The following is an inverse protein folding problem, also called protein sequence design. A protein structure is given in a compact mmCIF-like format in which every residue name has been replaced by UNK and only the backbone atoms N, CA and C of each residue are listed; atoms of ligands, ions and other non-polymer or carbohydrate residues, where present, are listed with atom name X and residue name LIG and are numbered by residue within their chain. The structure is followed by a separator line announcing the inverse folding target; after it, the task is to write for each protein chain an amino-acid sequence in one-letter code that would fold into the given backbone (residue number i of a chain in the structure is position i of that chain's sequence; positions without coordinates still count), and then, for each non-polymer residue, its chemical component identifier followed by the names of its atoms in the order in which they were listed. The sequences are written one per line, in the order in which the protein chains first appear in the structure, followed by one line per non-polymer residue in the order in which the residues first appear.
data_IF_534791425900
#
_entry.id   IF_534791425900
#
_cell.length_a   1.000
_cell.length_b   1.000
_cell.length_c   1.000
_cell.angle_alpha   90.00
_cell.angle_beta   90.00
_cell.angle_gamma   90.00
#
_symmetry.space_group_name_H-M   'P 1'
#
loop_
_entity.id
_entity.type
_entity.pdbx_description
1 polymer ?
#
# COMPACT_ATOMS: atom_id res chain seq x y z
N UNK A 1 -59.36 -51.35 -16.75
CA UNK A 1 -58.03 -51.41 -16.85
C UNK A 1 -57.83 -49.60 -16.87
N UNK A 2 -56.96 -49.66 -15.78
CA UNK A 2 -56.74 -47.79 -14.77
C UNK A 2 -58.27 -47.42 -13.95
N UNK A 3 -57.61 -46.62 -13.11
CA UNK A 3 -58.70 -46.40 -12.09
C UNK A 3 -58.15 -44.92 -11.83
N UNK A 4 -59.59 -43.85 -11.59
CA UNK A 4 -59.48 -42.42 -10.85
C UNK A 4 -58.67 -42.96 -9.25
N UNK A 5 -58.10 -42.00 -8.93
CA UNK A 5 -58.77 -40.82 -7.77
C UNK A 5 -57.87 -39.73 -7.49
N UNK A 6 -58.61 -38.86 -6.79
CA UNK A 6 -58.15 -37.35 -6.59
C UNK A 6 -57.91 -37.10 -4.74
N UNK A 7 -56.93 -36.13 -4.48
CA UNK A 7 -56.16 -35.70 -3.34
C UNK A 7 -56.97 -35.53 -1.94
N UNK A 8 -55.90 -35.61 -0.89
CA UNK A 8 -56.48 -35.12 0.01
C UNK A 8 -54.98 -35.00 1.13
N UNK A 9 -55.22 -34.24 2.13
CA UNK A 9 -53.91 -33.18 2.69
C UNK A 9 -53.37 -34.13 3.87
N UNK A 10 -51.65 -34.18 4.39
CA UNK A 10 -51.93 -34.58 5.52
C UNK A 10 -51.16 -32.99 6.76
N UNK A 11 -51.47 -33.28 7.84
CA UNK A 11 -51.37 -32.26 8.78
C UNK A 11 -49.55 -32.11 9.60
N UNK A 12 -49.66 -30.77 10.34
CA UNK A 12 -48.50 -31.31 10.84
C UNK A 12 -49.19 -30.95 12.37
N UNK A 13 -47.89 -31.57 12.72
CA UNK A 13 -48.14 -32.33 14.63
C UNK A 13 -46.98 -32.98 15.08
N UNK A 14 -45.56 -33.03 15.47
CA UNK A 14 -44.68 -33.02 16.84
C UNK A 14 -43.80 -33.32 16.81
N UNK A 15 -43.07 -32.75 17.80
CA UNK A 15 -41.39 -32.49 18.00
C UNK A 15 -41.02 -34.11 18.45
N UNK A 16 -39.39 -34.28 18.22
CA UNK A 16 -38.74 -35.35 18.56
C UNK A 16 -37.49 -34.94 19.36
N UNK A 17 -37.34 -35.01 20.41
CA UNK A 17 -36.60 -34.84 21.56
C UNK A 17 -35.19 -35.43 21.25
N UNK A 18 -33.80 -34.66 21.60
CA UNK A 18 -32.76 -34.89 21.21
C UNK A 18 -31.62 -34.61 22.89
N UNK A 19 -32.32 -35.68 23.93
CA UNK A 19 -30.67 -35.18 24.76
C UNK A 19 -30.35 -37.01 25.08
N UNK A 20 -28.76 -37.04 25.03
CA UNK A 20 -28.08 -37.97 25.55
C UNK A 20 -26.82 -37.17 25.16
N UNK A 21 -25.66 -37.00 26.19
CA UNK A 21 -24.47 -36.85 25.84
C UNK A 21 -23.71 -38.21 25.84
N UNK A 22 -22.66 -38.35 25.18
CA UNK A 22 -20.84 -38.61 24.88
C UNK A 22 -20.18 -38.53 25.94
N UNK A 23 -19.02 -39.75 26.86
CA UNK A 23 -18.71 -39.67 27.39
C UNK A 23 -17.34 -39.00 27.38
N UNK A 24 -16.33 -38.32 28.46
CA UNK A 24 -15.40 -38.18 29.01
C UNK A 24 -13.98 -38.99 28.36
N UNK A 25 -12.90 -38.28 27.92
CA UNK A 25 -11.39 -39.16 28.46
C UNK A 25 -10.55 -37.98 28.06
N UNK A 26 -10.09 -38.53 29.13
CA UNK A 26 -8.66 -37.61 29.47
C UNK A 26 -7.35 -39.21 30.45
N UNK A 27 -6.45 -38.39 30.63
CA UNK A 27 -5.45 -37.54 29.94
C UNK A 27 -4.07 -38.24 28.83
N UNK A 28 -2.81 -37.53 28.35
CA UNK A 28 -1.63 -37.93 28.58
C UNK A 28 -0.70 -36.38 28.12
N UNK A 29 0.03 -36.62 29.49
CA UNK A 29 0.90 -35.75 29.82
C UNK A 29 2.33 -35.97 29.50
N UNK A 30 3.16 -34.98 29.70
CA UNK A 30 4.77 -34.68 29.77
C UNK A 30 5.97 -35.55 28.86
N UNK A 31 6.31 -34.28 27.99
CA UNK A 31 7.92 -34.74 27.68
C UNK A 31 8.83 -33.60 27.81
N UNK A 32 9.29 -33.38 28.73
CA UNK A 32 11.11 -32.68 29.23
C UNK A 32 11.14 -33.45 30.01
N UNK A 33 13.14 -34.00 30.34
CA UNK A 33 14.14 -32.70 29.88
C UNK A 33 15.36 -33.22 29.28
N UNK A 34 16.00 -32.48 28.87
CA UNK A 34 17.67 -32.87 28.26
C UNK A 34 18.26 -32.06 28.51
N UNK A 35 19.34 -32.00 29.93
CA UNK A 35 20.41 -31.12 30.48
C UNK A 35 21.95 -31.40 29.50
N UNK A 36 22.22 -29.40 29.82
CA UNK A 36 22.99 -29.19 29.33
C UNK A 36 24.46 -29.60 30.68
N UNK A 37 25.14 -30.75 30.85
CA UNK A 37 26.24 -30.60 31.66
C UNK A 37 27.42 -30.26 30.91
N UNK A 38 28.63 -29.04 31.62
CA UNK A 38 29.54 -29.04 31.06
C UNK A 38 30.75 -30.01 31.37
N UNK A 39 31.74 -30.62 31.02
CA UNK A 39 33.40 -30.46 31.58
C UNK A 39 34.00 -29.85 30.86
N UNK A 40 35.38 -29.08 31.20
CA UNK A 40 36.25 -29.42 32.21
C UNK A 40 37.23 -30.51 31.29
N UNK A 41 38.43 -30.00 31.58
CA UNK A 41 39.82 -29.14 31.90
C UNK A 41 41.23 -29.81 31.25
N UNK A 42 42.03 -28.78 31.10
CA UNK A 42 43.49 -29.24 31.48
C UNK A 42 44.23 -30.10 30.59
N UNK A 43 45.20 -29.59 30.31
CA UNK A 43 46.67 -30.20 30.03
C UNK A 43 47.48 -30.59 28.83
N UNK A 44 48.70 -30.12 28.51
CA UNK A 44 49.79 -30.31 28.40
C UNK A 44 50.35 -32.01 28.23
N UNK A 45 51.60 -32.13 27.86
CA UNK A 45 52.60 -31.35 26.81
C UNK A 45 53.19 -32.55 25.84
N UNK A 46 54.13 -32.14 24.85
CA UNK A 46 55.75 -32.17 24.59
C UNK A 46 55.69 -33.89 23.53
N UNK A 47 56.06 -33.12 22.41
CA UNK A 47 57.40 -34.91 22.20
C UNK A 47 58.49 -33.58 21.14
N UNK A 48 59.69 -34.02 22.15
CA UNK A 48 61.20 -33.73 21.61
C UNK A 48 61.84 -34.55 20.70
N UNK A 49 62.20 -34.29 19.74
CA UNK A 49 62.97 -35.33 18.67
C UNK A 49 63.77 -34.57 18.03
N UNK A 50 65.49 -33.71 18.01
CA UNK A 50 66.82 -34.06 17.95
C UNK A 50 67.44 -34.40 16.65
N UNK A 51 68.33 -33.68 16.66
CA UNK A 51 69.22 -34.04 15.76
C UNK A 51 69.66 -33.03 14.53
N UNK A 52 70.33 -32.19 14.82
CA UNK A 52 72.05 -31.47 14.66
C UNK A 52 72.20 -32.14 13.54
N UNK A 53 72.85 -30.61 12.92
CA UNK A 53 73.76 -30.57 11.72
C UNK A 53 74.38 -29.17 11.37
N UNK A 54 75.63 -28.91 12.15
CA UNK A 54 76.48 -27.96 11.87
C UNK A 54 77.11 -27.98 10.78
N UNK A 55 76.94 -26.45 10.13
CA UNK A 55 77.39 -25.80 8.47
C UNK A 55 77.37 -24.31 8.45
N UNK A 56 78.39 -23.73 9.25
CA UNK A 56 78.75 -22.59 9.24
C UNK A 56 78.97 -22.32 7.54
N UNK A 57 77.88 -21.31 6.37
CA UNK A 57 78.76 -20.77 5.00
C UNK A 57 78.18 -19.45 5.48
N UNK A 58 78.97 -18.68 5.11
CA UNK A 58 79.09 -17.08 5.25
C UNK A 58 77.62 -16.26 4.64
N UNK A 59 77.34 -15.02 4.75
CA UNK A 59 76.10 -14.53 4.12
C UNK A 59 77.14 -13.43 3.39
N UNK A 60 76.62 -13.48 1.96
CA UNK A 60 77.21 -12.73 0.39
C UNK A 60 76.09 -11.32 1.07
N UNK A 61 76.61 -10.39 1.46
CA UNK A 61 76.26 -9.05 1.36
C UNK A 61 75.31 -8.40 -0.07
N UNK A 62 73.82 -8.74 -0.57
CA UNK A 62 73.62 -8.18 -1.61
C UNK A 62 73.25 -6.66 -1.19
N UNK A 63 74.38 -5.71 -1.69
CA UNK A 63 74.17 -4.75 -1.26
C UNK A 63 72.62 -4.35 -2.19
N UNK A 64 71.33 -3.63 -0.83
CA UNK A 64 70.96 -2.91 -0.63
C UNK A 64 70.90 -1.36 -1.51
N UNK A 65 70.82 -1.41 -2.80
CA UNK A 65 70.89 0.06 -3.31
C UNK A 65 69.44 0.59 -2.57
N UNK A 66 69.86 1.70 -1.43
CA UNK A 66 68.75 2.58 -0.79
C UNK A 66 68.29 3.35 -1.62
N UNK A 67 66.42 2.70 -2.16
CA UNK A 67 65.87 4.15 -2.55
C UNK A 67 65.96 4.99 -1.83
N UNK A 68 66.58 6.65 -2.23
CA UNK A 68 66.30 7.48 -2.15
C UNK A 68 64.99 8.02 -1.93
N UNK A 69 64.16 7.23 -0.99
CA UNK A 69 62.75 7.94 -0.51
C UNK A 69 63.13 9.42 -0.22
N UNK A 70 62.24 10.34 -0.99
CA UNK A 70 62.57 12.03 -0.48
C UNK A 70 61.59 11.85 0.99
N UNK A 71 62.47 12.31 1.58
CA UNK A 71 61.66 12.69 2.76
C UNK A 71 61.07 13.74 2.81
N UNK A 72 59.45 13.69 3.03
CA UNK A 72 57.88 14.45 3.00
C UNK A 72 58.38 15.58 3.97
N UNK A 73 58.48 16.77 3.53
CA UNK A 73 58.04 17.78 4.14
C UNK A 73 57.09 18.09 5.02
N UNK A 74 56.96 18.56 6.11
CA UNK A 74 55.76 18.81 7.33
C UNK A 74 54.80 19.65 6.19
N UNK A 75 55.33 20.55 5.73
CA UNK A 75 54.37 21.45 4.85
C UNK A 75 54.34 20.98 3.61
N UNK A 76 54.50 19.96 2.85
CA UNK A 76 54.20 19.50 1.36
C UNK A 76 53.40 18.14 2.11
N UNK A 77 52.86 17.86 3.22
CA UNK A 77 51.75 16.64 3.56
C UNK A 77 50.73 17.93 4.07
N UNK A 78 51.04 19.00 4.86
CA UNK A 78 49.62 19.53 5.09
C UNK A 78 49.16 20.72 3.34
N UNK A 79 50.09 20.96 2.85
CA UNK A 79 49.20 21.41 1.57
C UNK A 79 48.49 20.31 1.05
N UNK A 80 49.01 19.40 0.58
CA UNK A 80 48.07 18.37 0.05
C UNK A 80 46.88 17.71 0.86
N UNK A 81 47.08 17.58 2.52
CA UNK A 81 45.62 17.51 3.09
C UNK A 81 44.69 18.49 2.79
N UNK A 82 44.93 19.93 2.97
CA UNK A 82 44.60 21.28 2.22
C UNK A 82 43.53 21.20 1.17
N UNK A 83 44.45 20.71 0.10
CA UNK A 83 44.03 20.54 -1.03
C UNK A 83 42.64 19.40 -1.57
N UNK A 84 42.78 18.36 -0.65
CA UNK A 84 42.40 17.36 -0.62
C UNK A 84 40.94 17.56 -0.02
N UNK A 85 40.91 18.44 1.01
CA UNK A 85 40.17 19.00 2.02
C UNK A 85 39.00 19.97 1.27
N UNK A 86 39.38 20.99 0.39
CA UNK A 86 38.88 21.77 -0.16
C UNK A 86 38.08 20.78 -1.22
N UNK A 87 39.02 20.28 -2.04
CA UNK A 87 37.98 19.44 -2.77
C UNK A 87 36.95 18.31 -2.50
N UNK A 88 37.50 17.69 -1.12
CA UNK A 88 35.66 17.17 -0.53
C UNK A 88 34.59 18.02 -0.17
N UNK A 89 35.08 19.38 0.68
CA UNK A 89 34.06 20.24 1.07
C UNK A 89 33.12 20.43 -0.45
N UNK A 90 34.00 21.05 -1.75
CA UNK A 90 32.89 21.24 -2.58
C UNK A 90 32.15 19.87 -3.23
N UNK A 91 33.17 19.08 -3.33
CA UNK A 91 32.25 17.79 -4.10
C UNK A 91 31.16 16.98 -3.14
N UNK A 92 30.92 17.19 -1.90
CA UNK A 92 30.25 16.35 -1.53
C UNK A 92 28.94 16.86 -0.97
N UNK A 93 28.38 17.92 -1.11
CA UNK A 93 26.87 18.44 -1.34
C UNK A 93 26.76 18.15 -2.84
N UNK A 94 27.37 18.43 -3.45
CA UNK A 94 27.07 18.30 -5.23
C UNK A 94 26.87 16.77 -5.60
N UNK A 95 27.43 15.37 -4.76
CA UNK A 95 27.27 14.44 -4.70
C UNK A 95 26.08 14.13 -3.93
N UNK A 96 25.60 14.22 -3.36
CA UNK A 96 24.30 14.73 -2.52
C UNK A 96 23.29 15.09 -3.11
N UNK A 97 23.17 15.96 -4.20
CA UNK A 97 22.23 16.46 -4.46
C UNK A 97 21.97 15.67 -6.06
N UNK A 98 23.33 15.32 -6.24
CA UNK A 98 23.24 14.18 -7.41
C UNK A 98 22.27 13.16 -6.91
N UNK A 99 22.76 12.38 -5.64
CA UNK A 99 21.61 11.32 -5.71
C UNK A 99 20.56 11.15 -5.47
N UNK A 100 20.25 13.09 -4.99
CA UNK A 100 18.74 13.08 -4.31
C UNK A 100 17.89 12.99 -5.99
N UNK A 101 18.39 13.78 -6.70
CA UNK A 101 17.91 14.07 -8.02
C UNK A 101 18.06 12.66 -8.91
N UNK A 102 18.56 11.77 -9.13
CA UNK A 102 18.61 10.10 -9.30
C UNK A 102 17.24 9.62 -8.92
N UNK A 103 16.97 9.57 -7.01
CA UNK A 103 16.32 9.13 -6.73
C UNK A 103 14.73 9.62 -6.78
N UNK A 104 14.56 10.43 -7.26
CA UNK A 104 13.48 11.43 -7.46
C UNK A 104 12.90 10.93 -8.79
N UNK A 105 13.93 10.97 -10.06
CA UNK A 105 14.16 10.42 -11.29
C UNK A 105 13.34 9.29 -11.34
N UNK A 106 13.82 8.19 -10.28
CA UNK A 106 13.69 6.80 -10.04
C UNK A 106 12.15 6.60 -9.34
N UNK A 107 11.42 7.56 -8.70
CA UNK A 107 10.12 7.12 -8.31
C UNK A 107 9.22 8.04 -9.00
N UNK A 108 9.25 8.82 -9.95
CA UNK A 108 8.89 9.39 -11.29
C UNK A 108 8.81 8.19 -12.05
N UNK A 109 9.91 7.12 -12.26
CA UNK A 109 9.84 6.17 -13.14
C UNK A 109 9.24 4.99 -13.04
N UNK A 110 9.22 4.68 -11.60
CA UNK A 110 8.44 3.67 -10.90
C UNK A 110 7.12 4.03 -10.94
N UNK A 111 6.43 5.28 -10.82
CA UNK A 111 4.82 6.10 -10.80
C UNK A 111 5.10 5.56 -12.53
N UNK A 112 5.66 6.07 -13.45
CA UNK A 112 5.09 5.95 -15.26
C UNK A 112 4.94 4.45 -15.04
N UNK A 113 5.97 3.31 -14.89
CA UNK A 113 5.53 1.88 -14.77
C UNK A 113 4.29 1.84 -14.24
N UNK A 114 4.04 2.19 -13.00
CA UNK A 114 2.32 1.45 -12.91
C UNK A 114 1.37 2.00 -13.55
N UNK A 115 1.43 3.33 -14.00
CA UNK A 115 0.63 4.34 -14.71
C UNK A 115 0.64 3.69 -16.53
N UNK A 116 1.78 3.23 -16.95
CA UNK A 116 1.58 1.83 -17.99
C UNK A 116 0.78 0.88 -17.82
N UNK A 117 1.34 0.35 -16.51
CA UNK A 117 0.78 -1.61 -16.30
C UNK A 117 -1.14 -0.93 -16.18
N UNK A 118 -1.10 0.44 -15.77
CA UNK A 118 -2.80 0.79 -15.23
C UNK A 118 -3.47 0.34 -17.11
N UNK A 119 -2.80 0.89 -17.53
CA UNK A 119 -3.17 1.27 -19.35
C UNK A 119 -3.25 -0.27 -19.68
N UNK A 120 -2.29 -1.06 -19.27
CA UNK A 120 -1.95 -2.43 -20.31
C UNK A 120 -3.44 -2.95 -19.63
N UNK A 121 -3.58 -2.83 -17.97
CA UNK A 121 -4.62 -3.62 -17.76
C UNK A 121 -6.08 -3.26 -18.17
N UNK A 122 -6.31 -2.00 -18.07
CA UNK A 122 -7.53 -0.98 -18.88
C UNK A 122 -7.71 -1.18 -20.61
N UNK A 123 -6.79 -1.57 -21.20
CA UNK A 123 -6.70 -2.23 -22.51
C UNK A 123 -7.17 -3.51 -22.96
N UNK A 124 -6.66 -4.33 -21.58
CA UNK A 124 -7.03 -5.97 -22.01
C UNK A 124 -8.56 -5.89 -21.18
N UNK A 125 -8.70 -5.29 -20.57
CA UNK A 125 -10.02 -5.89 -19.23
C UNK A 125 -11.08 -4.90 -19.72
N UNK A 126 -10.93 -4.16 -20.35
CA UNK A 126 -11.78 -2.66 -20.55
C UNK A 126 -12.05 -1.99 -19.34
N UNK A 127 -11.81 -2.17 -18.18
CA UNK A 127 -11.90 -1.58 -16.81
C UNK A 127 -10.55 -1.05 -16.41
N UNK A 128 -10.77 -0.20 -15.56
CA UNK A 128 -9.56 0.29 -14.43
C UNK A 128 -10.28 -0.49 -13.43
N UNK A 129 -8.47 -0.85 -12.71
CA UNK A 129 -8.52 -1.25 -11.35
C UNK A 129 -9.58 -0.83 -10.31
N UNK A 130 -10.10 -1.66 -9.26
CA UNK A 130 -10.93 -1.14 -8.45
C UNK A 130 -9.60 -0.88 -7.06
N UNK A 131 -9.79 0.18 -6.24
CA UNK A 131 -9.33 0.07 -4.79
C UNK A 131 -9.49 -1.02 -3.99
N UNK A 132 -10.24 -2.33 -4.04
CA UNK A 132 -10.60 -3.47 -3.29
C UNK A 132 -11.93 -3.00 -2.51
N UNK A 133 -12.46 -4.62 -2.33
CA UNK A 133 -13.65 -4.06 -1.41
C UNK A 133 -13.79 -4.09 -0.16
N UNK A 134 -12.96 -4.21 0.55
CA UNK A 134 -12.99 -4.02 2.13
C UNK A 134 -11.64 -4.01 2.58
N UNK A 135 -10.49 -3.27 3.66
CA UNK A 135 -9.40 -3.79 4.28
C UNK A 135 -9.38 -5.07 4.43
N UNK A 136 -8.40 -5.93 4.74
CA UNK A 136 -8.11 -7.11 5.06
C UNK A 136 -8.57 -7.61 4.13
N UNK A 137 -8.79 -8.21 2.87
CA UNK A 137 -9.53 -8.80 1.94
C UNK A 137 -8.41 -10.00 2.08
N UNK A 138 -9.23 -11.39 1.54
CA UNK A 138 -8.29 -12.84 2.04
C UNK A 138 -8.54 -12.94 -0.21
N UNK A 139 -7.08 -13.21 -0.36
CA UNK A 139 -7.00 -13.79 -1.54
C UNK A 139 -8.03 -14.96 -2.01
N UNK A 140 -7.90 -16.48 -1.16
CA UNK A 140 -9.07 -17.10 -1.06
C UNK A 140 -10.41 -16.82 -1.60
N UNK A 141 -10.90 -15.83 -1.41
CA UNK A 141 -11.96 -15.44 -1.40
C UNK A 141 -12.33 -14.87 -3.25
N UNK A 142 -11.17 -13.95 -3.31
CA UNK A 142 -11.28 -13.94 -4.59
C UNK A 142 -10.17 -14.56 -5.26
N UNK A 143 -10.29 -16.02 -5.68
CA UNK A 143 -9.60 -16.82 -6.43
C UNK A 143 -10.19 -18.35 -6.65
N UNK A 144 -9.81 -18.70 -7.58
CA UNK A 144 -11.08 -20.10 -8.34
C UNK A 144 -9.73 -21.36 -9.12
N UNK A 145 -9.66 -21.94 -8.74
CA UNK A 145 -8.97 -23.16 -9.49
C UNK A 145 -7.41 -22.86 -9.08
N UNK A 146 -7.17 -22.41 -8.10
CA UNK A 146 -5.63 -22.01 -8.03
C UNK A 146 -5.37 -20.85 -8.79
N UNK A 147 -6.05 -19.70 -8.81
CA UNK A 147 -6.01 -18.63 -9.65
C UNK A 147 -6.90 -17.84 -9.49
N UNK A 148 -6.34 -16.46 -9.25
CA UNK A 148 -7.35 -15.23 -8.93
C UNK A 148 -8.22 -14.63 -10.09
N UNK A 149 -9.25 -14.30 -9.80
CA UNK A 149 -9.80 -13.23 -10.24
C UNK A 149 -9.82 -12.14 -11.07
N UNK A 150 -10.45 -11.58 -11.86
CA UNK A 150 -9.77 -10.74 -12.52
C UNK A 150 -10.86 -9.82 -12.20
N UNK A 151 -10.49 -8.22 -12.54
CA UNK A 151 -10.86 -6.96 -12.45
C UNK A 151 -12.82 -6.77 -11.85
N UNK A 152 -13.35 -7.96 -12.63
CA UNK A 152 -14.87 -7.45 -12.43
C UNK A 152 -15.20 -8.15 -11.09
N UNK A 153 -14.87 -8.95 -10.42
CA UNK A 153 -14.43 -9.96 -9.31
C UNK A 153 -13.42 -9.92 -8.18
N UNK A 154 -12.57 -9.06 -8.63
CA UNK A 154 -11.37 -8.85 -8.07
C UNK A 154 -11.93 -7.50 -6.34
N UNK A 155 -11.57 -8.19 -4.91
CA UNK A 155 -11.46 -7.67 -4.19
C UNK A 155 -10.92 -6.93 -3.37
N UNK A 156 -8.99 -7.26 -3.93
CA UNK A 156 -8.00 -6.54 -3.40
C UNK A 156 -8.06 -5.57 -4.46
N UNK A 157 -6.82 -4.28 -3.51
CA UNK A 157 -6.54 -3.41 -4.04
C UNK A 157 -6.30 -3.50 -5.61
N UNK A 158 -6.14 -1.96 -6.38
CA UNK A 158 -5.56 -1.88 -7.65
C UNK A 158 -3.72 -2.53 -7.92
N UNK A 159 -3.33 -2.39 -6.73
CA UNK A 159 -1.61 -2.92 -6.47
C UNK A 159 -1.79 -4.30 -6.80
N UNK A 160 -2.75 -5.19 -6.40
CA UNK A 160 -2.91 -6.46 -6.81
C UNK A 160 -3.05 -6.37 -7.81
N UNK A 161 -4.25 -6.12 -8.34
CA UNK A 161 -4.58 -6.10 -9.74
C UNK A 161 -3.70 -5.72 -11.00
N UNK A 162 -2.74 -4.90 -10.67
CA UNK A 162 -1.90 -4.96 -12.06
C UNK A 162 -0.81 -5.24 -11.73
N UNK A 163 -0.34 -6.33 -10.96
CA UNK A 163 0.53 -6.88 -10.92
C UNK A 163 1.25 -7.74 -12.59
N UNK A 164 0.09 -8.70 -13.15
CA UNK A 164 1.03 -9.20 -14.37
C UNK A 164 1.21 -8.18 -15.47
N UNK A 165 0.95 -6.92 -15.40
CA UNK A 165 1.20 -5.61 -16.47
C UNK A 165 2.80 -5.24 -16.14
N UNK A 166 2.70 -5.47 -14.72
CA UNK A 166 4.42 -5.07 -14.29
C UNK A 166 5.86 -6.14 -14.26
N UNK A 167 5.16 -7.55 -14.94
CA UNK A 167 6.26 -8.47 -14.88
C UNK A 167 6.00 -9.25 -13.45
N UNK A 168 5.65 -8.78 -12.59
CA UNK A 168 5.30 -9.09 -11.17
C UNK A 168 4.16 -10.77 -11.06
N UNK A 169 4.12 -11.20 -12.17
CA UNK A 169 3.04 -12.73 -12.32
C UNK A 169 3.26 -13.80 -11.60
N UNK A 170 4.43 -14.04 -10.98
CA UNK A 170 4.49 -15.10 -10.08
C UNK A 170 3.96 -14.35 -8.79
N UNK A 171 3.99 -12.95 -8.40
CA UNK A 171 3.58 -12.47 -7.26
C UNK A 171 1.94 -12.83 -7.07
N UNK A 172 1.46 -12.45 -8.26
CA UNK A 172 0.23 -12.83 -8.64
C UNK A 172 -0.31 -13.97 -8.77
N UNK A 173 0.09 -14.81 -9.34
CA UNK A 173 -0.29 -16.17 -9.18
C UNK A 173 -0.60 -17.39 -7.51
N UNK A 174 0.01 -15.93 -6.71
CA UNK A 174 -0.29 -16.59 -5.32
C UNK A 174 -1.71 -16.26 -4.69
N UNK A 175 -2.40 -17.31 -4.01
CA UNK A 175 -3.90 -17.63 -3.99
C UNK A 175 -3.68 -17.97 -2.12
N UNK A 176 -2.81 -17.56 -1.73
CA UNK A 176 -2.50 -17.72 0.28
C UNK A 176 -2.18 -16.04 0.91
N UNK A 177 -3.20 -16.02 1.16
CA UNK A 177 -3.28 -15.09 2.40
C UNK A 177 -1.89 -14.41 3.05
N UNK A 178 -1.67 -15.40 3.70
CA UNK A 178 -0.47 -15.67 4.51
C UNK A 178 1.04 -15.43 3.77
N UNK A 179 1.19 -15.58 2.25
CA UNK A 179 2.25 -15.61 1.82
C UNK A 179 2.48 -14.20 0.59
N UNK A 180 1.16 -13.83 -0.07
CA UNK A 180 0.87 -12.88 -0.93
C UNK A 180 1.77 -11.37 -0.19
N UNK A 181 1.19 -11.53 0.94
CA UNK A 181 1.82 -9.53 1.50
C UNK A 181 3.17 -9.64 1.99
N UNK A 182 3.91 -11.11 2.24
CA UNK A 182 4.96 -11.68 2.70
C UNK A 182 6.32 -11.71 1.59
N UNK A 183 5.78 -10.62 0.11
CA UNK A 183 6.47 -11.02 -0.96
C UNK A 183 6.65 -9.19 -1.34
N UNK A 184 7.95 -9.17 -1.31
CA UNK A 184 8.13 -7.86 -1.72
C UNK A 184 8.12 -7.40 -3.32
N UNK A 185 6.84 -6.10 -3.26
CA UNK A 185 7.43 -5.82 -4.81
C UNK A 185 8.07 -4.30 -5.11
N UNK A 186 9.27 -4.55 -5.84
CA UNK A 186 9.82 -3.57 -5.05
C UNK A 186 9.68 -1.98 -5.69
N UNK A 187 8.51 -2.07 -7.07
CA UNK A 187 8.27 -1.24 -7.33
C UNK A 187 7.34 0.00 -6.68
N UNK A 188 6.92 -0.68 -5.59
CA UNK A 188 6.16 -0.17 -4.48
C UNK A 188 6.96 1.05 -3.56
N UNK A 189 8.11 1.13 -3.65
CA UNK A 189 8.86 1.67 -2.81
C UNK A 189 9.23 2.97 -3.23
N UNK A 190 9.26 4.49 -2.88
CA UNK A 190 10.46 5.40 -3.50
C UNK A 190 11.39 5.20 -2.77
N UNK A 191 12.23 5.37 -3.62
CA UNK A 191 14.03 5.57 -3.00
C UNK A 191 14.29 6.61 -2.36
N UNK A 192 13.51 7.96 -2.23
CA UNK A 192 13.80 8.90 -1.71
C UNK A 192 13.38 9.06 -0.37
N UNK A 193 12.16 7.84 -0.22
CA UNK A 193 11.52 7.30 1.47
C UNK A 193 12.29 6.61 2.20
N UNK A 194 12.60 5.47 1.43
CA UNK A 194 13.08 3.94 2.23
C UNK A 194 13.14 3.35 1.08
N UNK A 195 14.05 2.05 1.77
CA UNK A 195 13.95 0.74 0.83
C UNK A 195 12.99 -0.19 1.44
N UNK A 196 12.67 -1.28 0.26
CA UNK A 196 11.78 -2.83 0.79
C UNK A 196 11.92 -2.33 1.84
N UNK A 197 10.86 -2.43 2.48
CA UNK A 197 10.40 -2.25 4.39
C UNK A 197 9.18 -2.68 4.99
N UNK A 198 9.24 -3.95 6.20
CA UNK A 198 8.41 -4.80 6.23
C UNK A 198 7.49 -3.77 7.35
N UNK A 199 6.34 -3.84 7.45
CA UNK A 199 5.57 -4.18 9.35
C UNK A 199 6.15 -4.65 10.19
N UNK A 200 6.91 -3.92 11.26
CA UNK A 200 7.74 -4.09 12.49
C UNK A 200 6.80 -4.61 13.59
N UNK A 201 5.54 -4.27 13.28
CA UNK A 201 4.47 -4.67 14.54
C UNK A 201 4.05 -6.21 14.79
N UNK A 202 4.55 -6.75 15.65
CA UNK A 202 4.58 -8.08 16.28
C UNK A 202 3.34 -8.89 15.88
N UNK A 203 2.27 -7.84 16.60
CA UNK A 203 0.67 -7.74 17.15
C UNK A 203 -0.39 -7.68 16.12
N UNK A 204 0.19 -7.21 14.43
CA UNK A 204 -0.77 -7.10 13.36
C UNK A 204 -0.63 -8.57 12.96
N UNK A 205 -2.61 -8.95 12.59
CA UNK A 205 -2.95 -10.59 12.31
C UNK A 205 -1.86 -11.01 11.37
N UNK A 206 -1.20 -10.40 10.49
CA UNK A 206 0.23 -10.75 9.70
C UNK A 206 1.11 -9.87 9.69
N UNK A 207 2.20 -10.00 10.58
CA UNK A 207 3.26 -9.63 10.84
C UNK A 207 4.10 -9.46 9.78
N UNK A 208 4.92 -8.77 9.19
CA UNK A 208 5.79 -8.95 8.05
C UNK A 208 5.63 -8.48 7.07
N UNK A 209 4.30 -7.97 7.00
CA UNK A 209 4.06 -7.27 5.43
C UNK A 209 4.52 -6.37 5.23
N UNK A 210 5.20 -6.75 3.64
CA UNK A 210 5.76 -5.53 2.64
C UNK A 210 5.07 -4.09 2.68
N UNK A 211 5.38 -3.09 2.83
CA UNK A 211 4.46 -2.06 3.28
C UNK A 211 4.46 -1.22 1.53
N UNK A 212 3.96 -0.25 1.62
CA UNK A 212 4.04 0.44 -0.03
C UNK A 212 3.94 2.19 0.06
N UNK A 213 4.67 2.83 -0.97
CA UNK A 213 4.56 4.10 -1.00
C UNK A 213 4.23 5.20 -1.89
N UNK A 214 3.16 4.02 -2.95
CA UNK A 214 2.14 5.03 -3.69
C UNK A 214 0.64 4.80 -3.41
N UNK A 215 -0.07 4.93 -3.42
CA UNK A 215 -2.04 4.91 -3.57
C UNK A 215 -2.31 5.78 -4.59
N UNK A 216 -3.77 5.31 -4.81
CA UNK A 216 -5.04 5.56 -5.55
C UNK A 216 -5.45 6.70 -4.74
N UNK A 217 -5.46 7.87 -5.83
CA UNK A 217 -6.31 8.92 -5.15
C UNK A 217 -7.51 8.99 -5.37
N UNK A 218 -8.32 9.74 -4.78
CA UNK A 218 -10.01 9.65 -4.55
C UNK A 218 -10.33 11.17 -4.50
N UNK A 219 -11.38 11.87 -5.83
CA UNK A 219 -11.70 12.72 -5.38
C UNK A 219 -13.20 12.46 -4.54
N UNK A 220 -13.85 13.76 -3.73
CA UNK A 220 -14.88 14.34 -3.46
C UNK A 220 -15.69 14.90 -4.43
N UNK A 221 -17.10 14.94 -4.20
CA UNK A 221 -17.94 15.47 -5.04
C UNK A 221 -17.43 16.86 -5.40
N UNK A 222 -17.04 17.52 -6.67
CA UNK A 222 -17.16 18.62 -6.83
C UNK A 222 -18.39 20.03 -6.53
N UNK A 223 -17.76 20.80 -7.00
CA UNK A 223 -19.52 22.09 -6.75
C UNK A 223 -20.76 21.55 -7.71
N UNK A 224 -20.35 21.78 -8.76
CA UNK A 224 -21.27 21.44 -9.96
C UNK A 224 -21.99 20.15 -9.51
N UNK A 225 -21.55 18.70 -9.02
CA UNK A 225 -22.27 17.89 -8.48
C UNK A 225 -23.03 17.88 -7.33
N UNK A 226 -22.93 19.35 -6.42
CA UNK A 226 -23.83 19.20 -5.35
C UNK A 226 -25.17 20.39 -5.34
N UNK A 227 -25.55 20.37 -6.93
CA UNK A 227 -26.76 20.84 -7.23
C UNK A 227 -27.62 21.76 -6.52
N UNK A 228 -27.14 23.03 -5.85
CA UNK A 228 -27.45 24.11 -5.30
C UNK A 228 -28.37 23.70 -3.49
N UNK A 229 -28.05 21.98 -3.39
CA UNK A 229 -28.88 21.86 -1.60
C UNK A 229 -27.71 20.64 -1.26
N UNK A 230 -27.57 21.04 0.13
CA UNK A 230 -27.25 19.93 1.11
C UNK A 230 -26.68 18.57 0.70
N UNK A 231 -25.45 18.08 -0.05
CA UNK A 231 -25.57 17.19 -0.60
C UNK A 231 -24.49 16.57 0.21
N UNK A 232 -24.40 14.93 0.50
CA UNK A 232 -23.15 14.64 1.36
C UNK A 232 -21.67 14.57 0.97
N UNK A 233 -21.26 15.30 1.68
CA UNK A 233 -19.67 15.52 0.93
C UNK A 233 -18.99 13.82 1.45
N UNK A 234 -19.25 13.50 2.54
CA UNK A 234 -18.89 12.44 3.10
C UNK A 234 -19.29 11.97 4.36
N UNK A 235 -19.12 11.05 5.37
CA UNK A 235 -19.61 10.35 6.42
C UNK A 235 -19.90 11.17 7.77
N UNK A 236 -21.41 11.74 7.75
CA UNK A 236 -21.73 12.76 8.92
C UNK A 236 -21.73 14.20 8.52
N UNK A 237 -20.75 14.33 7.25
CA UNK A 237 -21.06 15.63 6.72
C UNK A 237 -21.36 16.26 5.42
N UNK A 238 -22.19 17.39 5.50
CA UNK A 238 -23.00 17.49 4.48
C UNK A 238 -22.45 19.16 4.17
N UNK A 239 -22.54 19.76 2.96
CA UNK A 239 -22.64 21.05 2.76
C UNK A 239 -23.81 21.91 2.62
N UNK A 240 -24.26 22.81 2.79
CA UNK A 240 -25.57 23.01 2.99
C UNK A 240 -25.73 24.57 2.26
N UNK A 241 -24.50 24.82 1.81
CA UNK A 241 -24.47 26.14 0.80
C UNK A 241 -22.60 26.27 0.23
N UNK A 242 -22.74 26.63 -1.12
CA UNK A 242 -21.33 26.81 -1.89
C UNK A 242 -20.29 27.62 -1.10
N UNK A 243 -20.94 28.55 -0.01
CA UNK A 243 -19.66 28.92 0.38
C UNK A 243 -19.01 28.28 1.91
N UNK A 244 -20.04 27.03 2.39
CA UNK A 244 -19.28 26.37 3.31
C UNK A 244 -18.60 25.70 2.48
N UNK A 245 -18.97 25.12 0.94
CA UNK A 245 -17.93 24.09 1.02
C UNK A 245 -16.37 24.63 0.29
N UNK A 246 -16.70 26.52 0.10
CA UNK A 246 -15.98 26.79 0.16
C UNK A 246 -14.38 26.72 0.85
N UNK A 247 -14.90 27.32 2.07
CA UNK A 247 -14.31 27.33 3.59
C UNK A 247 -14.11 25.89 3.61
N UNK A 248 -14.30 24.63 3.53
CA UNK A 248 -13.80 23.28 3.75
C UNK A 248 -12.55 23.24 2.67
N UNK A 249 -12.77 23.56 1.29
CA UNK A 249 -11.55 23.52 0.84
C UNK A 249 -10.50 24.40 1.00
N UNK A 250 -10.37 25.91 1.39
CA UNK A 250 -9.73 26.43 1.80
C UNK A 250 -8.79 26.24 3.31
N UNK A 251 -9.88 25.96 4.12
CA UNK A 251 -9.48 25.29 5.53
C UNK A 251 -8.62 23.76 5.41
N UNK A 252 -9.19 23.13 4.53
CA UNK A 252 -8.92 21.61 4.25
C UNK A 252 -9.29 20.70 5.66
N UNK A 253 -10.53 20.94 5.87
CA UNK A 253 -11.45 20.60 6.88
C UNK A 253 -12.13 19.19 6.29
N UNK A 254 -12.44 18.41 4.94
CA UNK A 254 -12.52 17.81 4.20
C UNK A 254 -11.49 16.68 4.80
N UNK A 255 -10.17 16.50 4.82
CA UNK A 255 -9.51 15.86 4.93
C UNK A 255 -9.75 15.17 6.61
N UNK A 256 -10.44 15.86 7.52
CA UNK A 256 -10.19 15.44 8.77
C UNK A 256 -10.81 14.16 9.17
N UNK A 257 -11.75 13.75 8.39
CA UNK A 257 -12.97 12.51 8.92
C UNK A 257 -12.60 11.88 7.85
N UNK A 258 -12.08 10.52 8.85
CA UNK A 258 -11.41 9.21 8.00
C UNK A 258 -12.74 8.54 7.04
N UNK A 259 -12.43 8.98 5.91
CA UNK A 259 -13.79 8.77 4.86
C UNK A 259 -13.30 7.51 4.32
N UNK A 260 -12.56 6.33 4.61
CA UNK A 260 -12.49 4.91 4.06
C UNK A 260 -13.02 3.85 4.67
N UNK A 261 -13.26 3.96 5.93
CA UNK A 261 -13.80 3.48 6.83
C UNK A 261 -15.69 3.01 6.37
N UNK A 262 -16.00 3.94 6.34
CA UNK A 262 -17.80 3.76 6.42
C UNK A 262 -18.03 2.97 7.73
N UNK A 263 -17.42 2.96 8.83
CA UNK A 263 -17.45 2.11 10.13
C UNK A 263 -17.14 0.43 10.01
N UNK A 264 -16.46 0.43 11.00
CA UNK A 264 -16.31 -0.90 11.47
C UNK A 264 -17.40 -2.17 11.41
N UNK A 265 -17.28 -3.35 11.01
CA UNK A 265 -18.04 -4.54 11.71
C UNK A 265 -19.40 -4.64 11.81
N UNK A 266 -20.19 -3.39 11.82
CA UNK A 266 -21.41 -3.50 11.83
C UNK A 266 -22.87 -3.02 11.07
N UNK A 267 -22.83 -3.73 9.51
CA UNK A 267 -24.15 -3.56 8.84
C UNK A 267 -24.02 -4.85 8.43
N UNK A 268 -24.36 -5.94 8.95
CA UNK A 268 -25.07 -7.16 8.40
C UNK A 268 -25.96 -7.58 10.10
N UNK A 269 -27.41 -7.90 9.84
CA UNK A 269 -28.51 -7.53 10.90
C UNK A 269 -28.80 -6.55 11.95
N UNK A 270 -29.29 -5.10 11.71
CA UNK A 270 -30.63 -4.91 12.92
C UNK A 270 -29.99 -3.48 14.03
N UNK A 271 -28.71 -2.97 12.88
CA UNK A 271 -28.21 -2.00 14.19
C UNK A 271 -28.66 -0.52 12.90
N UNK A 272 -28.86 0.70 13.50
CA UNK A 272 -29.66 1.95 12.61
C UNK A 272 -27.65 2.50 12.32
N UNK A 273 -27.37 2.31 11.23
CA UNK A 273 -26.63 3.50 10.41
C UNK A 273 -28.62 4.71 9.93
N UNK A 274 -28.30 5.84 9.81
CA UNK A 274 -29.05 6.59 8.96
C UNK A 274 -28.72 6.86 7.53
N UNK A 275 -28.50 6.09 6.61
CA UNK A 275 -29.45 4.98 6.10
C UNK A 275 -30.68 5.23 5.64
N UNK A 276 -30.76 5.28 3.78
CA UNK A 276 -32.04 5.61 3.34
C UNK A 276 -33.23 4.41 3.87
N UNK A 277 -34.43 5.12 4.13
CA UNK A 277 -35.43 3.93 4.64
C UNK A 277 -36.04 3.52 3.92
N UNK A 278 -36.01 3.56 2.41
CA UNK A 278 -36.43 2.82 0.86
C UNK A 278 -35.67 2.10 0.34
N UNK A 279 -34.67 1.85 0.02
CA UNK A 279 -33.55 1.77 -0.95
C UNK A 279 -32.95 0.53 -0.30
N UNK A 280 -33.28 -1.06 -1.49
CA UNK A 280 -32.91 -2.59 -0.82
C UNK A 280 -31.17 -2.30 -1.68
N UNK A 281 -30.50 -1.88 -0.74
CA UNK A 281 -28.68 -2.18 -0.29
C UNK A 281 -27.50 -0.85 -0.52
N UNK A 282 -26.41 -0.76 -0.31
CA UNK A 282 -26.76 0.76 0.37
C UNK A 282 -25.80 1.64 1.46
N UNK A 283 -25.62 2.48 2.07
CA UNK A 283 -24.71 3.05 3.10
C UNK A 283 -23.01 3.66 2.53
N UNK A 284 -22.80 3.54 1.55
CA UNK A 284 -21.68 3.98 1.04
C UNK A 284 -20.73 5.08 0.28
N UNK A 285 -20.24 6.12 0.01
CA UNK A 285 -19.78 7.12 -0.42
C UNK A 285 -20.01 7.06 -1.83
N UNK A 286 -20.76 7.53 -3.10
CA UNK A 286 -19.89 7.60 -4.37
C UNK A 286 -18.75 8.00 -4.45
N UNK A 287 -17.72 7.10 -4.64
CA UNK A 287 -15.99 8.01 -5.04
C UNK A 287 -16.46 8.60 -6.42
N UNK A 288 -15.75 9.46 -6.54
CA UNK A 288 -15.74 10.55 -8.11
C UNK A 288 -14.18 9.98 -8.61
N UNK A 289 -13.20 9.52 -8.05
CA UNK A 289 -12.23 9.01 -8.63
C UNK A 289 -12.33 7.84 -9.58
N UNK A 290 -11.17 7.58 -10.42
CA UNK A 290 -11.25 6.58 -11.28
C UNK A 290 -11.06 4.83 -10.63
N UNK A 291 -9.99 5.09 -9.77
CA UNK A 291 -10.16 3.77 -8.70
C UNK A 291 -11.25 3.99 -7.42
N UNK A 292 -12.22 3.33 -8.32
CA UNK A 292 -13.19 3.11 -7.09
C UNK A 292 -13.63 1.83 -6.26
N UNK A 293 -13.93 1.65 -5.33
CA UNK A 293 -14.78 0.19 -4.45
C UNK A 293 -15.62 -0.60 -5.43
N UNK A 294 -14.74 -2.15 -5.44
CA UNK A 294 -15.09 -3.10 -5.75
C UNK A 294 -16.75 -3.22 -5.39
N UNK A 295 -17.54 -3.11 -6.73
CA UNK A 295 -18.75 -3.77 -6.11
C UNK A 295 -19.39 -4.70 -6.04
N UNK A 296 -18.22 -6.23 -6.22
CA UNK A 296 -18.45 -7.23 -5.94
C UNK A 296 -17.17 -7.78 -4.33
N UNK A 297 -18.81 -8.50 -3.53
CA UNK A 297 -18.13 -9.42 -2.64
C UNK A 297 -18.42 -10.97 -2.25
N UNK A 298 -17.95 -11.15 -1.53
CA UNK A 298 -18.06 -12.57 -0.90
C UNK A 298 -17.35 -12.48 0.43
N UNK A 299 -18.93 -13.36 1.11
CA UNK A 299 -18.78 -13.29 2.90
C UNK A 299 -18.42 -14.39 3.27
N UNK A 300 -17.92 -15.81 2.76
CA UNK A 300 -17.50 -16.73 3.50
C UNK A 300 -16.33 -17.45 3.20
N UNK A 301 -15.05 -16.99 2.08
CA UNK A 301 -14.13 -17.69 2.38
C UNK A 301 -14.21 -18.30 1.14
N UNK A 302 -14.63 -18.99 0.16
CA UNK A 302 -14.17 -20.20 -0.51
C UNK A 302 -14.18 -19.86 -2.23
N UNK A 303 -14.02 -18.63 -2.63
CA UNK A 303 -13.55 -17.91 -3.98
C UNK A 303 -14.53 -18.96 -5.43
N UNK A 304 -15.22 -20.32 -5.36
CA UNK A 304 -15.86 -20.72 -5.88
C UNK A 304 -17.08 -20.22 -6.87
N UNK A 305 -17.22 -20.34 -8.06
CA UNK A 305 -18.33 -19.88 -8.88
C UNK A 305 -19.54 -20.40 -8.31
N UNK A 306 -20.53 -20.53 -7.84
CA UNK A 306 -21.43 -20.89 -7.06
C UNK A 306 -21.65 -20.75 -5.61
N UNK A 307 -20.61 -19.96 -5.25
CA UNK A 307 -21.22 -19.58 -2.92
C UNK A 307 -22.15 -19.13 -3.33
N UNK A 308 -22.62 -19.44 -2.27
CA UNK A 308 -24.15 -18.84 -2.36
C UNK A 308 -24.48 -17.91 -1.56
N UNK A 309 -22.93 -16.86 -1.59
CA UNK A 309 -23.54 -15.39 -1.17
C UNK A 309 -22.48 -14.41 -1.52
N UNK A 310 -21.91 -14.80 -3.02
CA UNK A 310 -21.45 -13.64 -4.12
C UNK A 310 -22.78 -12.87 -4.19
N UNK A 311 -22.66 -11.71 -3.74
CA UNK A 311 -23.39 -10.53 -4.03
C UNK A 311 -22.65 -9.06 -4.48
N UNK A 312 -23.44 -8.14 -4.61
CA UNK A 312 -23.24 -6.77 -5.52
C UNK A 312 -23.38 -5.92 -4.54
N UNK A 313 -22.31 -4.93 -4.22
CA UNK A 313 -22.82 -3.84 -2.85
C UNK A 313 -23.74 -2.99 -3.45
N UNK A 314 -23.95 -2.72 -4.59
CA UNK A 314 -24.73 -1.67 -5.30
C UNK A 314 -23.67 -0.08 -5.56
N UNK A 315 -22.25 -0.68 -5.07
CA UNK A 315 -21.12 0.62 -5.58
C UNK A 315 -21.23 0.93 -6.63
N UNK A 316 -20.98 1.96 -7.36
CA UNK A 316 -20.54 2.47 -8.75
C UNK A 316 -19.87 1.28 -9.46
N UNK A 317 -20.28 0.76 -10.62
CA UNK A 317 -19.84 0.23 -11.76
C UNK A 317 -18.14 0.67 -12.03
N UNK A 318 -17.13 -0.41 -11.77
CA UNK A 318 -15.94 0.61 -12.55
C UNK A 318 -15.53 1.20 -13.70
N UNK A 319 -14.77 1.82 -13.55
CA UNK A 319 -14.48 3.15 -14.00
C UNK A 319 -14.05 2.48 -15.82
N UNK A 320 -14.34 3.32 -16.47
CA UNK A 320 -13.93 3.04 -18.18
C UNK A 320 -13.24 4.07 -18.61
N UNK A 321 -12.19 3.78 -19.82
CA UNK A 321 -11.71 4.93 -20.47
C UNK A 321 -12.82 5.97 -20.98
N UNK A 322 -14.14 5.54 -21.32
CA UNK A 322 -15.43 6.52 -21.87
C UNK A 322 -16.05 7.13 -20.68
N UNK A 323 -16.00 6.72 -19.48
CA UNK A 323 -16.10 7.54 -18.30
C UNK A 323 -15.51 8.50 -17.50
N UNK A 324 -14.22 8.46 -18.47
CA UNK A 324 -13.26 9.90 -17.99
C UNK A 324 -13.55 11.01 -18.91
N UNK A 325 -14.50 11.87 -18.61
CA UNK A 325 -14.88 12.87 -19.72
C UNK A 325 -14.37 14.54 -19.35
N UNK A 326 -13.19 14.50 -18.02
CA UNK A 326 -12.57 15.23 -17.62
C UNK A 326 -11.38 15.30 -18.66
N UNK A 327 -11.28 14.48 -19.00
CA UNK A 327 -10.12 14.04 -19.86
C UNK A 327 -8.89 13.25 -19.41
N UNK A 328 -8.60 12.07 -20.00
CA UNK A 328 -7.60 11.44 -19.29
C UNK A 328 -6.02 11.84 -18.66
N UNK A 329 -5.67 12.97 -19.72
CA UNK A 329 -4.50 13.90 -19.12
C UNK A 329 -4.55 14.43 -18.41
N UNK A 330 -6.22 14.75 -18.01
CA UNK A 330 -5.95 15.77 -16.65
C UNK A 330 -6.47 15.10 -15.15
N UNK A 331 -7.04 14.05 -15.29
CA UNK A 331 -7.43 12.68 -14.43
C UNK A 331 -6.06 12.29 -13.79
N UNK A 332 -5.74 12.39 -12.47
CA UNK A 332 -4.47 11.52 -11.44
C UNK A 332 -5.58 10.44 -11.15
N UNK A 333 -4.86 9.21 -11.02
CA UNK A 333 -5.40 8.02 -10.86
C UNK A 333 -4.11 7.77 -9.58
N UNK A 334 -3.34 8.12 -9.82
CA UNK A 334 -2.31 7.62 -8.50
C UNK A 334 -0.90 8.49 -7.89
N UNK A 335 -0.62 8.52 -6.74
CA UNK A 335 0.13 9.76 -6.19
C UNK A 335 0.87 8.82 -5.39
N UNK A 336 1.71 9.92 -4.62
CA UNK A 336 2.80 9.28 -3.58
C UNK A 336 1.94 9.71 -2.15
N UNK A 337 1.81 8.75 -1.16
CA UNK A 337 1.42 8.83 -0.35
C UNK A 337 2.25 9.86 1.00
N UNK A 338 1.85 10.41 1.53
CA UNK A 338 2.35 11.46 3.00
C UNK A 338 2.70 10.10 3.68
N UNK A 339 4.09 10.37 4.22
CA UNK A 339 4.28 9.54 5.61
C UNK A 339 5.10 10.01 6.57
N UNK A 340 5.07 10.41 8.20
CA UNK A 340 5.39 10.93 8.36
C UNK A 340 6.83 10.65 8.84
N UNK A 341 8.02 11.28 8.90
CA UNK A 341 9.30 10.92 9.31
C UNK A 341 9.79 9.76 10.16
N UNK A 342 8.99 10.18 11.20
CA UNK A 342 9.35 9.13 12.45
C UNK A 342 8.77 7.82 12.33
N UNK A 343 7.58 7.64 11.26
CA UNK A 343 7.16 6.48 10.94
C UNK A 343 7.28 6.11 9.73
N UNK A 344 8.77 6.43 8.62
CA UNK A 344 8.84 5.11 8.12
C UNK A 344 9.18 3.81 8.13
N UNK A 345 10.04 3.35 9.09
CA UNK A 345 9.86 2.12 9.26
C UNK A 345 8.41 1.49 9.32
N UNK A 346 7.28 1.82 9.72
CA UNK A 346 5.96 1.76 9.66
C UNK A 346 5.20 1.92 10.80
N UNK A 347 4.09 0.96 11.34
CA UNK A 347 3.31 0.39 12.24
C UNK A 347 2.39 2.20 12.39
N UNK A 348 2.25 2.75 10.96
CA UNK A 348 1.08 3.67 10.76
C UNK A 348 -0.14 3.17 10.51
N UNK A 349 -2.08 3.69 11.22
CA UNK A 349 -3.00 2.96 10.48
C UNK A 349 -3.03 3.40 8.89
N UNK A 350 -1.95 4.14 7.85
CA UNK A 350 -2.02 3.89 6.75
C UNK A 350 -0.74 4.03 5.94
N UNK A 351 -0.20 2.95 6.91
CA UNK A 351 1.07 2.14 6.49
C UNK A 351 1.84 0.99 7.49
N UNK A 352 0.32 0.11 7.67
CA UNK A 352 0.87 -1.57 8.19
C UNK A 352 0.50 -2.45 7.61
N UNK A 353 -0.22 -2.02 6.60
CA UNK A 353 -1.44 -3.60 5.63
C UNK A 353 -0.78 -3.89 4.60
N UNK A 354 0.04 -2.74 4.23
CA UNK A 354 1.02 -2.46 2.46
C UNK A 354 0.20 -2.82 1.67
N UNK A 355 0.75 -3.29 0.60
CA UNK A 355 0.50 -3.13 -0.82
C UNK A 355 -1.03 -4.41 -1.29
N UNK A 356 -0.91 -4.96 -0.65
CA UNK A 356 -1.81 -6.43 -1.33
C UNK A 356 -3.49 -6.07 -0.23
N UNK A 357 -3.47 -4.95 0.76
CA UNK A 357 -4.63 -4.61 1.18
C UNK A 357 -5.86 -4.16 0.00
N UNK A 358 -6.62 -4.15 0.58
CA UNK A 358 -7.84 -3.85 -0.30
C UNK A 358 -8.39 -2.55 0.27
N UNK A 359 -9.77 -1.92 0.05
CA UNK A 359 -9.99 -0.68 0.51
C UNK A 359 -9.76 0.40 1.84
N UNK A 360 -8.45 0.47 2.33
CA UNK A 360 -7.34 1.03 3.41
C UNK A 360 -6.75 2.22 3.17
N UNK A 361 -6.54 2.84 4.17
CA UNK A 361 -5.34 4.17 4.01
C UNK A 361 -4.38 3.83 3.58
N UNK A 362 -3.71 2.56 4.13
CA UNK A 362 -2.58 1.72 3.10
C UNK A 362 -2.46 2.27 1.09
N UNK A 363 -3.60 1.68 0.82
CA UNK A 363 -3.82 1.95 -0.69
C UNK A 363 -4.05 3.07 -1.52
N UNK A 364 -5.20 4.21 -0.69
CA UNK A 364 -5.68 5.00 -0.90
C UNK A 364 -5.68 6.52 -0.10
N UNK A 365 -5.86 7.74 -1.00
CA UNK A 365 -5.78 8.66 -0.45
C UNK A 365 -6.67 10.29 -0.72
N UNK A 366 -7.06 11.07 -0.60
CA UNK A 366 -8.14 12.11 -0.43
C UNK A 366 -7.44 13.02 -1.29
N UNK A 367 -7.88 13.79 -2.42
CA UNK A 367 -7.98 14.79 -2.87
C UNK A 367 -8.02 16.12 -2.77
N UNK A 368 -9.03 15.57 -1.45
CA UNK A 368 -9.33 17.20 -0.01
C UNK A 368 -8.53 17.24 0.90
N UNK A 369 -7.38 16.70 0.76
CA UNK A 369 -6.27 16.81 1.77
C UNK A 369 -4.93 17.19 1.01
N UNK A 370 -4.67 18.98 1.44
CA UNK A 370 -3.50 19.03 0.81
C UNK A 370 -2.15 18.49 0.78
N UNK A 371 -1.80 18.17 -0.08
CA UNK A 371 -0.96 17.79 -0.34
C UNK A 371 0.50 18.14 0.62
N UNK A 372 1.47 17.34 0.85
CA UNK A 372 2.11 17.73 1.99
C UNK A 372 3.24 17.26 1.53
N UNK A 373 4.89 17.77 1.90
CA UNK A 373 6.09 16.57 1.96
C UNK A 373 6.06 15.89 3.18
N UNK A 374 6.44 14.70 3.47
CA UNK A 374 6.93 14.08 4.61
C UNK A 374 7.69 14.66 5.71
N UNK A 375 6.68 15.42 6.31
CA UNK A 375 7.51 16.45 7.65
C UNK A 375 7.25 15.43 9.27
N UNK A 376 7.38 16.04 9.82
CA UNK A 376 6.55 15.49 11.47
C UNK A 376 5.27 15.27 11.43
N UNK A 377 4.78 14.34 11.74
CA UNK A 377 3.13 14.13 12.35
C UNK A 377 2.33 15.79 12.55
N UNK A 378 1.38 15.10 11.53
CA UNK A 378 0.23 16.38 11.67
C UNK A 378 -0.95 15.85 12.40
N UNK A 379 -1.36 16.22 13.65
CA UNK A 379 -1.47 15.93 14.56
C UNK A 379 -2.80 16.89 14.92
N UNK A 380 -3.20 17.06 14.47
CA UNK A 380 -4.46 18.06 13.67
C UNK A 380 -5.51 17.74 12.93
N UNK A 381 -6.64 17.07 13.65
CA UNK A 381 -8.26 16.65 12.66
C UNK A 381 -7.85 15.35 11.56
N UNK A 382 -6.61 14.32 12.06
CA UNK A 382 -6.96 13.36 10.90
C UNK A 382 -6.35 13.26 9.44
N UNK A 383 -6.05 14.22 9.19
CA UNK A 383 -5.16 14.50 7.82
C UNK A 383 -4.09 13.75 7.92
N UNK A 384 -3.27 13.35 8.55
CA UNK A 384 -2.36 12.66 8.57
C UNK A 384 -2.50 11.24 7.61
N UNK A 385 -3.50 10.51 7.71
CA UNK A 385 -3.55 9.37 7.35
C UNK A 385 -3.97 9.29 5.63
N UNK A 386 -4.96 10.45 5.20
CA UNK A 386 -5.47 10.60 3.62
C UNK A 386 -4.45 11.23 2.84
N UNK A 387 -3.71 12.07 3.28
CA UNK A 387 -2.75 13.06 2.66
C UNK A 387 -1.82 12.60 1.63
N UNK A 388 -2.16 13.00 0.61
CA UNK A 388 -1.31 12.54 -0.83
C UNK A 388 0.35 13.77 -0.32
N UNK A 389 1.44 12.98 -0.15
CA UNK A 389 2.53 13.73 0.16
C UNK A 389 3.71 12.74 -0.61
N UNK A 390 5.52 13.33 -0.14
CA UNK A 390 6.55 12.74 -0.66
C UNK A 390 7.63 13.19 0.05
N UNK A 391 8.33 12.50 0.15
CA UNK A 391 9.40 12.33 0.73
C UNK A 391 10.62 13.14 -0.03
N UNK A 392 10.42 13.82 -1.13
CA UNK A 392 11.12 14.82 -2.07
C UNK A 392 10.53 16.36 -1.72
N UNK A 393 11.44 17.32 -1.57
CA UNK A 393 11.08 18.43 -1.71
C UNK A 393 10.21 19.31 -2.67
N UNK A 394 8.76 20.06 -2.81
CA UNK A 394 8.59 20.80 -3.52
C UNK A 394 6.81 20.76 -4.04
N UNK A 395 6.58 19.20 -4.11
CA UNK A 395 6.18 18.64 -5.12
C UNK A 395 5.68 17.18 -4.84
N UNK A 396 4.81 16.66 -5.24
CA UNK A 396 4.28 15.28 -5.18
C UNK A 396 4.58 14.89 -6.94
N UNK A 397 4.54 13.50 -6.97
CA UNK A 397 4.29 13.18 -8.29
C UNK A 397 2.70 12.07 -8.17
N UNK A 398 2.34 12.92 -9.44
CA UNK A 398 0.76 12.07 -9.57
C UNK A 398 1.13 11.18 -11.08
N UNK A 399 0.09 9.89 -10.64
CA UNK A 399 0.39 9.17 -12.57
C UNK A 399 -1.07 9.68 -12.86
N UNK A 400 -1.40 10.27 -14.32
CA UNK A 400 -2.36 10.35 -14.63
C UNK A 400 -3.08 9.26 -15.32
N UNK A 401 -4.46 9.42 -15.98
CA UNK A 401 -5.25 8.16 -16.29
C UNK A 401 -4.71 7.95 -17.56
N UNK A 402 -4.09 8.45 -18.73
CA UNK A 402 -3.31 8.38 -19.81
C UNK A 402 -1.63 7.88 -19.30
N UNK A 403 -1.19 7.35 -18.02
CA UNK A 403 0.03 7.11 -17.88
C UNK A 403 1.13 7.90 -17.82
N UNK A 404 0.71 9.09 -17.89
CA UNK A 404 1.38 10.70 -18.04
C UNK A 404 2.29 10.48 -16.16
N UNK A 405 2.88 11.22 -15.98
CA UNK A 405 3.49 11.39 -14.23
C UNK A 405 4.10 12.91 -14.75
N UNK A 406 3.00 13.66 -13.55
CA UNK A 406 3.72 15.33 -13.76
C UNK A 406 3.67 15.20 -11.76
N UNK A 407 4.49 16.27 -11.83
CA UNK A 407 4.64 16.87 -10.43
C UNK A 407 3.49 17.80 -10.14
N UNK A 408 2.68 17.56 -9.32
CA UNK A 408 2.12 18.60 -8.40
C UNK A 408 2.37 19.18 -7.23
N UNK A 409 2.38 20.85 -7.41
CA UNK A 409 2.81 21.28 -5.79
C UNK A 409 2.71 21.45 -4.58
N UNK A 410 2.67 21.38 -3.80
CA UNK A 410 2.36 21.34 -2.24
C UNK A 410 1.50 22.27 -1.99
N UNK A 411 1.57 23.55 -2.84
CA UNK A 411 0.72 24.84 -2.96
C UNK A 411 -0.46 24.79 -3.78
N UNK A 412 -0.84 23.59 -4.26
CA UNK A 412 -1.83 23.80 -5.30
C UNK A 412 -3.41 24.07 -4.58
N UNK A 413 -4.03 24.98 -5.36
CA UNK A 413 -5.26 24.85 -4.48
C UNK A 413 -6.21 23.74 -4.78
N UNK A 414 -6.65 23.36 -3.12
CA UNK A 414 -7.08 22.23 -3.11
C UNK A 414 -8.80 22.09 -4.01
N UNK A 415 -9.26 22.75 -4.51
CA UNK A 415 -10.02 22.65 -5.46
C UNK A 415 -10.33 22.32 -6.56
N UNK A 416 -8.72 22.57 -7.03
CA UNK A 416 -8.23 22.48 -8.43
C UNK A 416 -7.45 21.10 -8.32
N UNK A 417 -7.16 20.41 -6.71
CA UNK A 417 -6.73 19.30 -6.44
C UNK A 417 -7.56 18.31 -6.66
N UNK A 418 -8.83 18.75 -6.00
CA UNK A 418 -9.75 17.77 -6.15
C UNK A 418 -10.10 17.51 -7.49
N UNK A 419 -10.51 18.49 -8.46
CA UNK A 419 -10.96 18.22 -9.70
C UNK A 419 -9.88 17.50 -10.44
N UNK A 420 -8.87 17.66 -10.03
CA UNK A 420 -8.01 16.58 -10.89
C UNK A 420 -7.87 15.25 -10.30
N UNK A 421 -8.88 14.82 -9.79
CA UNK A 421 -8.75 13.42 -9.10
C UNK A 421 -10.08 13.07 -9.74
N UNK A 422 -11.10 14.04 -10.52
CA UNK A 422 -12.12 13.67 -10.57
C UNK A 422 -12.20 13.44 -12.42
N UNK A 423 -13.26 12.36 -12.19
CA UNK A 423 -13.41 11.58 -13.58
C UNK A 423 -14.38 12.37 -14.58
N UNK A 424 -15.29 12.99 -14.22
CA UNK A 424 -16.36 12.95 -14.92
C UNK A 424 -17.30 14.45 -14.14
N UNK A 425 -16.30 15.67 -13.95
CA UNK A 425 -17.67 16.66 -13.48
C UNK A 425 -17.55 17.96 -14.45
N UNK A 426 -17.17 17.59 -15.48
CA UNK A 426 -17.07 18.96 -16.62
C UNK A 426 -16.51 20.42 -16.00
N UNK A 427 -15.79 20.26 -15.02
CA UNK A 427 -15.51 21.41 -14.81
C UNK A 427 -13.99 21.73 -15.79
N UNK A 428 -13.69 22.95 -15.45
CA UNK A 428 -12.06 23.31 -16.65
C UNK A 428 -11.01 23.61 -15.42
N UNK A 429 -10.16 23.03 -15.78
CA UNK A 429 -9.25 23.06 -14.57
C UNK A 429 -8.43 24.13 -15.38
N UNK A 430 -7.84 24.95 -14.79
CA UNK A 430 -6.86 26.55 -15.21
C UNK A 430 -5.22 25.72 -15.35
N UNK A 431 -4.42 25.66 -16.04
CA UNK A 431 -3.50 24.76 -16.31
C UNK A 431 -1.98 24.71 -15.50
N UNK A 432 -2.47 25.85 -14.63
CA UNK A 432 -1.05 26.17 -13.69
C UNK A 432 -1.40 25.05 -12.07
N UNK A 433 -0.89 24.08 -11.67
CA UNK A 433 -0.45 23.51 -10.83
C UNK A 433 0.71 22.80 -10.55
#
# INVERSE_FOLDING_TARGET
MQSHFTLKPVDSSKPVDSSKPVDSSKPGDSSKPGDSSKPGDSSKPGDSRRRAGVGQRRPCSRGAAARRGGAFTLVELLVVIAIIGILIALLLPAVQSAREAARRTQCSNQMRQMGLALQTHVDSLSIFPSGGVDPWPRIEDYASGGRPFTAPKQGLSWAFQILPYMEEGAVHNLVQSQQLPLTPVNMYFCPSRRGPTQNPNPAASVTGRWLMDYAALVAAPSRSQLNGTRGPLYWGARVSSDQQYTDYMADGQMCATPLMWGGSTTHLEGSTATYDPSSPFPKLFPTQGVIVRSNYYVEDGTGISGSPQARKLGLPKPTTFAKITDGSSNTIVLCEKRIAVGRYPGDATDDDAGWSDGWDYDTLRLATCQPSSDSAEITSGGATVMTAGAAHTGLIYCAFADGSVRGVKYDVDLETFNLLAHKSDGELINESF
#
